data_IF_016567731910
#
_entry.id   IF_016567731910
#
_cell.length_a   1.000
_cell.length_b   1.000
_cell.length_c   1.000
_cell.angle_alpha   90.00
_cell.angle_beta   90.00
_cell.angle_gamma   90.00
#
_symmetry.space_group_name_H-M   'P 1'
#
loop_
_entity.id
_entity.type
_entity.pdbx_description
1 polymer ?
#
# COMPACT_ATOMS: atom_id res chain seq x y z
N UNK A 1 -10.89 16.05 13.45
CA UNK A 1 -10.67 17.68 12.74
C UNK A 1 -10.78 17.22 11.31
N UNK A 2 -11.89 17.10 10.33
CA UNK A 2 -11.97 16.45 8.98
C UNK A 2 -10.93 17.57 8.55
N UNK A 3 -11.02 18.90 8.94
CA UNK A 3 -10.72 20.21 8.00
C UNK A 3 -9.14 20.17 7.80
N UNK A 4 -8.62 19.48 8.90
CA UNK A 4 -7.23 19.33 9.21
C UNK A 4 -6.36 18.43 8.27
N UNK A 5 -7.21 16.83 8.34
CA UNK A 5 -7.07 15.72 7.61
C UNK A 5 -6.87 16.29 6.04
N UNK A 6 -7.87 16.79 5.37
CA UNK A 6 -8.05 17.40 3.92
C UNK A 6 -7.00 18.28 3.62
N UNK A 7 -6.78 19.33 4.64
CA UNK A 7 -5.54 20.41 4.41
C UNK A 7 -4.21 19.85 4.60
N UNK A 8 -4.00 18.68 4.79
CA UNK A 8 -3.04 17.54 4.98
C UNK A 8 -3.08 16.51 4.26
N UNK A 9 -3.67 16.65 2.82
CA UNK A 9 -4.08 15.45 1.73
C UNK A 9 -2.67 14.93 1.63
N UNK A 10 -2.13 15.89 0.85
CA UNK A 10 -0.79 15.94 0.04
C UNK A 10 0.47 14.85 0.81
N UNK A 11 0.59 15.66 2.10
CA UNK A 11 1.64 14.88 3.43
C UNK A 11 1.00 13.32 3.35
N UNK A 12 -0.25 12.56 3.26
CA UNK A 12 -0.34 11.61 3.95
C UNK A 12 -0.09 10.62 1.80
N UNK A 13 -0.69 11.41 0.81
CA UNK A 13 -0.51 10.52 -0.32
C UNK A 13 1.12 10.59 -0.51
N UNK A 14 2.23 11.43 -0.01
CA UNK A 14 3.13 11.49 -0.09
C UNK A 14 4.15 10.22 0.47
N UNK A 15 3.51 10.19 1.76
CA UNK A 15 4.19 9.14 2.97
C UNK A 15 3.61 7.60 2.58
N UNK A 16 2.30 7.76 2.00
CA UNK A 16 1.76 6.37 1.20
C UNK A 16 2.74 6.24 -0.01
N UNK A 17 2.86 6.77 -0.55
CA UNK A 17 3.59 6.36 -2.00
C UNK A 17 5.52 6.11 -1.44
N UNK A 18 6.08 7.05 -0.91
CA UNK A 18 7.20 6.73 0.06
C UNK A 18 7.15 5.24 0.69
N UNK A 19 6.15 5.32 1.44
CA UNK A 19 6.28 3.71 2.29
C UNK A 19 5.84 2.25 1.56
N UNK A 20 5.27 2.92 -0.11
CA UNK A 20 4.56 1.89 -0.94
C UNK A 20 6.15 1.31 -1.38
N UNK A 21 7.44 2.01 -1.19
CA UNK A 21 8.38 1.59 -2.23
C UNK A 21 9.25 0.97 -1.28
N UNK A 22 9.06 0.89 -0.08
CA UNK A 22 9.95 0.41 1.36
C UNK A 22 10.64 -0.37 0.96
N UNK A 23 10.25 -1.66 0.22
CA UNK A 23 10.86 -3.06 -0.21
C UNK A 23 11.87 -3.10 -1.40
N UNK A 24 12.10 -1.76 -1.89
CA UNK A 24 12.45 -1.57 -3.24
C UNK A 24 13.97 -2.67 -3.11
N UNK A 25 15.00 -2.74 -2.42
CA UNK A 25 16.22 -3.56 -1.96
C UNK A 25 15.48 -5.23 -2.43
N UNK A 26 14.55 -5.48 -2.15
CA UNK A 26 14.11 -6.95 -2.25
C UNK A 26 13.69 -7.49 -4.06
N UNK A 27 13.87 -6.26 -4.81
CA UNK A 27 13.57 -6.51 -6.34
C UNK A 27 14.97 -6.56 -6.76
N UNK A 28 15.79 -6.49 -5.98
CA UNK A 28 17.70 -6.58 -6.76
C UNK A 28 17.81 -8.33 -6.72
N UNK A 29 18.45 -8.59 -7.83
CA UNK A 29 19.03 -10.13 -8.00
C UNK A 29 20.09 -10.15 -7.21
N UNK A 30 20.72 -9.72 -6.94
CA UNK A 30 21.79 -9.56 -5.63
C UNK A 30 21.12 -10.31 -4.18
N UNK A 31 20.11 -9.47 -3.83
CA UNK A 31 19.17 -10.10 -2.74
C UNK A 31 19.01 -11.02 -2.77
N UNK A 32 18.23 -11.73 -4.30
CA UNK A 32 17.93 -12.91 -4.58
C UNK A 32 19.02 -14.44 -4.59
N UNK A 33 20.39 -13.72 -4.90
CA UNK A 33 21.20 -15.42 -5.60
C UNK A 33 21.07 -16.08 -4.67
N UNK A 34 21.27 -15.96 -3.40
CA UNK A 34 21.28 -16.86 -2.19
C UNK A 34 20.31 -16.57 -0.79
N UNK A 35 19.38 -17.79 -0.50
CA UNK A 35 18.18 -17.57 1.29
C UNK A 35 18.46 -18.59 1.43
N UNK A 36 18.63 -18.47 2.94
CA UNK A 36 18.80 -19.89 3.64
C UNK A 36 19.61 -20.81 3.39
N UNK A 37 20.76 -20.41 2.81
CA UNK A 37 21.65 -21.81 1.97
C UNK A 37 21.76 -22.19 0.59
N UNK A 38 20.43 -21.86 0.14
CA UNK A 38 19.82 -22.16 -1.12
C UNK A 38 19.96 -20.90 -2.13
N UNK A 39 21.08 -21.81 -3.37
CA UNK A 39 20.94 -20.24 -4.24
C UNK A 39 20.02 -20.71 -5.69
N UNK A 40 20.13 -19.57 -6.16
CA UNK A 40 18.45 -19.16 -7.21
C UNK A 40 18.97 -18.61 -8.37
N UNK A 41 20.11 -18.01 -8.22
CA UNK A 41 20.68 -17.03 -9.48
C UNK A 41 22.48 -17.17 -9.38
N UNK A 42 22.89 -17.43 -10.53
CA UNK A 42 24.67 -17.82 -10.55
C UNK A 42 24.89 -15.77 -11.14
N UNK A 43 25.07 -15.12 -10.12
CA UNK A 43 25.20 -13.86 -10.19
C UNK A 43 26.95 -13.62 -10.42
N UNK A 44 27.63 -13.12 -11.16
CA UNK A 44 29.07 -12.43 -11.41
C UNK A 44 29.21 -11.71 -10.43
N UNK A 45 29.83 -11.59 -9.18
CA UNK A 45 30.29 -9.96 -8.23
C UNK A 45 30.91 -8.95 -9.34
N UNK A 46 31.99 -8.86 -10.46
CA UNK A 46 32.17 -8.43 -10.92
C UNK A 46 31.59 -7.75 -12.31
N UNK A 47 30.82 -8.47 -13.11
CA UNK A 47 29.56 -8.20 -13.97
C UNK A 47 28.58 -7.21 -13.52
N UNK A 48 28.21 -7.80 -12.01
CA UNK A 48 27.16 -7.17 -11.39
C UNK A 48 27.79 -5.53 -11.00
N UNK A 49 29.05 -5.21 -9.89
CA UNK A 49 29.42 -3.82 -9.96
C UNK A 49 29.96 -3.00 -11.20
N UNK A 50 30.06 -3.74 -11.75
CA UNK A 50 30.47 -3.05 -13.34
C UNK A 50 29.25 -2.53 -13.86
N UNK A 51 28.09 -3.17 -13.95
CA UNK A 51 26.39 -2.63 -14.50
C UNK A 51 25.95 -1.78 -13.39
N UNK A 52 26.26 -2.00 -12.41
CA UNK A 52 25.00 -1.45 -11.14
C UNK A 52 26.08 -0.35 -10.18
N UNK A 53 27.39 -0.24 -10.45
CA UNK A 53 28.44 0.86 -9.49
C UNK A 53 28.02 0.41 -7.88
N UNK A 54 27.89 -1.29 -7.44
CA UNK A 54 27.54 -1.24 -6.26
C UNK A 54 27.83 -2.76 -6.09
N UNK A 55 27.92 -3.28 -5.11
CA UNK A 55 28.04 -4.94 -4.54
C UNK A 55 26.74 -5.69 -4.57
N UNK A 56 26.62 -6.77 -4.67
CA UNK A 56 25.50 -7.52 -4.27
C UNK A 56 25.49 -7.60 -3.01
N UNK A 57 24.38 -7.55 -2.14
CA UNK A 57 23.84 -7.76 -0.96
C UNK A 57 22.91 -8.69 -0.75
N UNK A 58 23.04 -9.19 0.77
CA UNK A 58 22.11 -10.27 1.36
C UNK A 58 20.86 -9.37 1.69
N UNK A 59 21.32 -8.53 2.42
CA UNK A 59 19.73 -7.92 3.17
C UNK A 59 19.09 -6.73 2.52
N UNK A 60 17.93 -6.53 2.23
CA UNK A 60 16.90 -5.62 1.28
C UNK A 60 17.10 -4.49 1.63
N UNK A 61 17.93 -4.08 3.41
CA UNK A 61 17.97 -2.72 3.76
C UNK A 61 19.13 -2.30 3.10
N UNK A 62 20.39 -3.21 2.94
CA UNK A 62 21.05 -2.96 2.43
C UNK A 62 21.51 -1.83 0.99
N UNK A 63 20.13 -1.76 0.41
CA UNK A 63 20.36 -1.60 -0.28
C UNK A 63 20.19 0.36 -0.34
N UNK A 64 19.79 0.85 0.86
CA UNK A 64 19.85 2.08 1.56
C UNK A 64 20.96 2.57 2.89
N UNK A 65 21.41 1.45 2.69
CA UNK A 65 22.46 1.80 3.88
C UNK A 65 24.27 2.14 2.60
N UNK A 66 24.62 2.95 3.29
CA UNK A 66 25.81 3.78 2.44
C UNK A 66 26.83 2.71 1.91
N UNK A 67 27.28 2.31 1.08
CA UNK A 67 28.04 1.14 0.35
C UNK A 67 29.80 2.20 0.40
N UNK A 68 29.76 2.30 -1.43
CA UNK A 68 31.14 3.00 -1.69
C UNK A 68 30.92 4.34 -2.26
N UNK A 69 31.92 5.21 -1.69
CA UNK A 69 31.90 6.78 -2.01
C UNK A 69 31.09 7.65 -1.51
N UNK A 70 30.63 7.06 -0.04
CA UNK A 70 29.83 7.74 0.62
C UNK A 70 28.26 7.56 -0.05
N UNK A 71 28.04 6.88 -1.19
CA UNK A 71 26.77 7.06 -1.54
C UNK A 71 25.86 5.58 -1.32
N UNK A 72 24.82 5.13 -1.13
CA UNK A 72 23.99 3.95 -1.01
C UNK A 72 23.95 3.36 -2.68
N UNK A 73 23.66 1.98 -2.93
CA UNK A 73 22.97 1.55 -4.24
C UNK A 73 21.59 2.51 -4.41
N UNK A 74 21.01 2.18 -3.18
CA UNK A 74 19.39 3.46 -4.08
C UNK A 74 19.68 4.81 -4.81
N UNK A 75 20.96 5.28 -4.47
CA UNK A 75 21.39 6.72 -4.66
C UNK A 75 22.28 6.66 -5.89
N UNK A 76 23.54 5.35 -6.03
CA UNK A 76 23.48 5.42 -7.60
C UNK A 76 22.85 5.39 -8.76
N UNK A 77 21.65 4.71 -8.34
CA UNK A 77 20.25 4.70 -9.36
C UNK A 77 19.14 5.56 -9.48
N UNK A 78 19.19 6.45 -8.51
CA UNK A 78 18.41 7.80 -8.51
C UNK A 78 19.51 8.49 -9.36
N UNK A 79 20.54 8.77 -9.13
CA UNK A 79 21.71 9.62 -9.86
C UNK A 79 21.25 9.11 -11.61
N UNK A 80 21.27 7.83 -11.82
CA UNK A 80 21.49 7.27 -13.39
C UNK A 80 20.27 7.86 -13.98
N UNK A 81 19.40 7.77 -13.44
CA UNK A 81 17.22 8.39 -13.54
C UNK A 81 17.43 10.07 -13.27
N UNK A 82 18.18 11.06 -13.09
CA UNK A 82 17.58 12.21 -12.16
C UNK A 82 16.81 12.12 -11.54
N UNK A 83 16.93 11.56 -10.45
CA UNK A 83 15.73 11.22 -9.52
C UNK A 83 16.24 11.94 -8.59
N UNK A 84 17.54 12.06 -8.45
CA UNK A 84 18.06 11.75 -6.92
C UNK A 84 17.58 13.08 -6.31
N UNK A 85 17.49 14.69 -6.81
CA UNK A 85 17.48 16.04 -6.63
C UNK A 85 16.24 15.83 -6.05
N UNK A 86 15.15 14.99 -7.14
CA UNK A 86 13.13 15.31 -6.68
C UNK A 86 13.23 14.35 -5.62
N UNK A 87 13.56 13.28 -5.14
CA UNK A 87 13.64 12.52 -3.88
C UNK A 87 14.21 12.85 -3.29
N UNK A 88 15.38 13.29 -2.73
CA UNK A 88 15.96 14.16 -1.59
C UNK A 88 15.34 14.98 -1.02
N UNK A 89 14.57 16.12 -1.93
CA UNK A 89 14.19 17.41 -1.58
C UNK A 89 13.06 17.06 -1.00
N UNK A 90 12.13 16.34 -1.32
CA UNK A 90 10.73 15.95 -0.77
C UNK A 90 10.91 15.63 0.55
N UNK A 91 10.20 16.28 1.81
CA UNK A 91 9.21 15.93 2.59
C UNK A 91 8.14 15.96 3.50
N UNK A 92 8.06 15.08 4.13
CA UNK A 92 6.17 14.88 4.82
C UNK A 92 6.55 15.59 6.13
N UNK A 93 5.09 16.35 6.10
CA UNK A 93 5.09 17.07 7.12
C UNK A 93 4.10 16.25 8.03
N UNK A 94 4.40 16.38 9.40
CA UNK A 94 3.70 15.65 10.56
C UNK A 94 3.09 16.26 11.32
N UNK A 95 1.53 15.66 12.26
CA UNK A 95 0.49 16.14 13.07
C UNK A 95 1.00 16.77 13.88
N UNK A 96 2.41 16.79 14.39
CA UNK A 96 3.22 17.26 15.13
C UNK A 96 3.77 18.37 14.51
N UNK A 97 3.62 18.97 13.81
CA UNK A 97 3.82 20.29 12.72
C UNK A 97 6.05 19.73 12.90
N UNK A 98 6.36 18.69 12.91
CA UNK A 98 7.83 17.82 12.42
C UNK A 98 7.25 18.07 11.11
N UNK A 99 8.58 17.38 10.60
CA UNK A 99 8.55 16.70 9.37
C UNK A 99 9.73 15.85 9.37
N UNK A 100 9.19 14.63 8.24
CA UNK A 100 10.37 13.42 7.42
C UNK A 100 11.08 13.87 5.97
N UNK A 101 11.88 13.69 6.26
CA UNK A 101 12.19 13.83 4.55
C UNK A 101 11.60 12.35 3.90
N UNK A 102 11.45 12.51 2.72
CA UNK A 102 10.43 11.56 2.04
C UNK A 102 11.49 10.63 2.05
N UNK A 103 12.75 10.41 1.65
CA UNK A 103 13.21 8.86 1.48
C UNK A 103 13.50 8.03 2.65
N UNK A 104 12.97 8.09 3.91
CA UNK A 104 13.21 7.84 5.18
C UNK A 104 12.00 6.60 5.09
N UNK A 105 10.97 6.85 4.29
CA UNK A 105 9.66 6.18 4.03
C UNK A 105 10.35 5.27 3.26
N UNK A 106 11.06 5.33 2.08
CA UNK A 106 11.81 4.21 1.36
C UNK A 106 12.73 3.13 2.41
N UNK A 107 13.21 3.93 3.62
CA UNK A 107 14.13 3.05 4.08
C UNK A 107 13.34 1.91 4.74
N UNK A 108 12.31 2.27 5.80
CA UNK A 108 12.00 1.29 6.07
C UNK A 108 12.53 1.07 7.42
N UNK A 109 12.43 -0.22 7.59
CA UNK A 109 13.76 -1.16 8.94
C UNK A 109 14.67 -0.27 9.00
N UNK A 110 15.34 0.20 7.18
CA UNK A 110 16.65 0.79 8.08
C UNK A 110 16.83 2.37 7.80
N UNK A 111 15.64 2.63 8.28
CA UNK A 111 15.47 4.19 8.43
C UNK A 111 16.37 5.04 10.31
N UNK A 112 16.86 6.26 9.72
CA UNK A 112 17.27 6.61 11.61
C UNK A 112 16.16 6.94 11.81
N UNK A 113 15.12 7.34 11.14
CA UNK A 113 13.64 7.88 12.23
C UNK A 113 12.87 7.29 13.10
N UNK A 114 12.74 7.76 14.14
CA UNK A 114 12.24 6.85 15.23
C UNK A 114 10.36 7.02 14.94
N UNK A 115 10.17 8.15 14.16
CA UNK A 115 8.57 7.66 13.18
C UNK A 115 8.37 6.49 12.85
N UNK A 116 9.47 6.91 11.72
CA UNK A 116 9.54 5.53 10.60
C UNK A 116 9.51 4.13 11.20
N UNK A 117 10.68 4.03 12.48
CA UNK A 117 10.94 2.48 13.13
C UNK A 117 9.57 2.46 14.28
N UNK A 118 8.90 2.98 14.59
CA UNK A 118 8.13 2.84 15.54
C UNK A 118 6.53 2.67 14.77
N UNK A 119 6.27 3.87 14.28
CA UNK A 119 4.94 4.19 13.86
C UNK A 119 4.84 2.68 12.46
N UNK A 120 5.28 3.29 11.16
CA UNK A 120 5.88 2.83 9.86
C UNK A 120 6.01 1.43 10.40
N UNK A 121 7.13 0.95 11.09
CA UNK A 121 7.91 -0.65 10.55
C UNK A 121 7.34 -1.29 11.77
N UNK A 122 7.69 -0.86 12.95
CA UNK A 122 7.08 -2.01 13.95
C UNK A 122 5.51 -1.86 14.05
N UNK A 123 4.81 -1.35 13.98
CA UNK A 123 3.34 -0.30 14.29
C UNK A 123 2.11 -1.18 13.24
N UNK A 124 3.38 -1.24 11.53
CA UNK A 124 2.50 -1.50 10.20
C UNK A 124 2.96 -2.60 9.65
N UNK A 125 4.36 -2.89 9.47
CA UNK A 125 4.91 -3.86 8.37
C UNK A 125 5.46 -4.94 9.23
N UNK A 126 5.76 -4.88 10.51
CA UNK A 126 5.11 -6.41 11.48
C UNK A 126 4.75 -6.92 11.68
N UNK A 127 3.05 -5.77 11.75
CA UNK A 127 1.59 -6.39 11.88
C UNK A 127 1.01 -7.09 10.55
N UNK A 128 1.33 -7.02 9.36
CA UNK A 128 1.15 -7.21 8.57
C UNK A 128 2.10 -8.46 8.27
N UNK A 129 3.00 -8.10 8.45
CA UNK A 129 4.72 -9.56 8.33
C UNK A 129 4.29 -10.67 9.35
N UNK A 130 3.47 -10.26 10.56
CA UNK A 130 3.52 -11.28 11.30
C UNK A 130 1.65 -12.16 10.86
N UNK A 131 1.13 -11.31 10.48
CA UNK A 131 -0.18 -12.19 10.11
C UNK A 131 0.25 -12.96 8.78
N UNK A 132 0.72 -12.13 7.74
CA UNK A 132 1.08 -13.30 6.30
C UNK A 132 1.82 -14.30 6.66
N UNK A 133 2.99 -14.15 7.44
CA UNK A 133 3.70 -15.53 7.52
C UNK A 133 3.73 -16.89 8.28
N UNK A 134 2.18 -16.64 8.85
CA UNK A 134 2.03 -18.11 9.97
C UNK A 134 2.87 -18.85 10.22
N UNK A 135 3.03 -20.32 10.07
CA UNK A 135 3.70 -20.73 10.07
C UNK A 135 4.79 -21.71 8.76
N UNK A 136 5.98 -20.73 8.89
CA UNK A 136 6.72 -21.11 6.83
C UNK A 136 7.22 -22.27 7.91
N UNK A 137 7.21 -23.54 6.69
CA UNK A 137 7.71 -24.64 6.79
C UNK A 137 9.18 -25.28 6.78
N UNK A 138 9.09 -25.05 4.94
CA UNK A 138 10.44 -25.52 4.37
C UNK A 138 10.74 -23.81 3.35
N UNK A 139 12.49 -23.70 2.85
CA UNK A 139 12.69 -22.95 2.23
C UNK A 139 12.36 -23.66 0.72
N UNK A 140 11.85 -22.56 -0.58
CA UNK A 140 11.85 -22.81 -1.61
C UNK A 140 13.03 -24.10 -2.39
N UNK A 141 13.15 -24.69 -2.65
CA UNK A 141 14.29 -25.18 -3.64
C UNK A 141 14.36 -25.05 -4.98
N UNK A 142 15.53 -25.28 -5.41
CA UNK A 142 16.07 -25.10 -6.87
C UNK A 142 15.38 -23.67 -7.61
N UNK A 143 14.42 -23.46 -7.90
CA UNK A 143 13.96 -21.80 -8.31
C UNK A 143 13.38 -21.27 -7.52
N UNK A 144 13.06 -19.55 -7.51
CA UNK A 144 12.03 -19.00 -6.95
C UNK A 144 10.63 -18.88 -7.76
N UNK A 145 9.66 -19.05 -7.15
CA UNK A 145 8.14 -19.44 -7.31
C UNK A 145 7.33 -18.56 -6.65
N UNK A 146 6.34 -17.87 -7.06
CA UNK A 146 4.93 -17.31 -6.56
C UNK A 146 3.91 -18.95 -6.53
N UNK A 147 3.18 -19.18 -5.54
CA UNK A 147 2.51 -20.05 -5.47
C UNK A 147 0.79 -19.04 -5.21
N UNK A 148 -0.05 -19.71 -5.88
CA UNK A 148 -1.48 -19.63 -5.62
C UNK A 148 -2.39 -19.66 -3.70
N UNK A 149 -3.27 -19.60 -3.51
CA UNK A 149 -3.66 -19.78 -2.51
C UNK A 149 -3.97 -21.28 -2.58
N UNK A 150 -4.05 -22.26 -3.03
CA UNK A 150 -3.82 -23.67 -3.01
C UNK A 150 -2.41 -24.32 -2.83
N UNK A 151 -1.70 -23.28 -2.97
CA UNK A 151 -0.09 -23.70 -2.84
C UNK A 151 0.76 -24.44 -4.10
N UNK A 152 -0.42 -24.00 -5.29
CA UNK A 152 0.44 -24.65 -6.42
C UNK A 152 1.14 -23.82 -7.68
N UNK A 153 1.95 -23.84 -8.35
CA UNK A 153 2.73 -22.86 -9.12
C UNK A 153 1.70 -21.86 -10.02
N UNK A 154 2.23 -20.66 -9.03
CA UNK A 154 1.80 -19.48 -10.40
C UNK A 154 1.81 -18.75 -11.26
N UNK A 155 4.08 -18.63 -10.71
CA UNK A 155 4.71 -17.99 -11.53
C UNK A 155 6.03 -18.13 -11.16
N UNK A 156 7.07 -18.80 -11.91
CA UNK A 156 8.18 -18.58 -11.89
C UNK A 156 8.81 -17.57 -11.70
N UNK A 157 9.66 -16.87 -10.56
CA UNK A 157 10.65 -15.74 -10.97
C UNK A 157 11.94 -15.89 -11.68
N UNK A 158 12.17 -14.78 -12.54
CA UNK A 158 12.95 -14.72 -13.93
C UNK A 158 13.74 -13.67 -13.40
N UNK A 159 15.36 -13.53 -14.26
CA UNK A 159 16.18 -12.51 -13.63
C UNK A 159 15.45 -11.22 -13.96
N UNK A 160 14.96 -11.16 -15.40
CA UNK A 160 14.05 -10.39 -16.20
C UNK A 160 13.04 -9.50 -14.92
N UNK A 161 12.34 -10.29 -13.97
CA UNK A 161 11.83 -9.42 -13.07
C UNK A 161 12.00 -9.04 -12.22
N UNK A 162 13.75 -9.31 -11.38
CA UNK A 162 14.14 -8.23 -10.69
C UNK A 162 14.61 -6.62 -11.33
N UNK A 163 15.56 -6.76 -11.56
CA UNK A 163 16.39 -5.58 -11.27
C UNK A 163 16.32 -4.60 -13.17
N UNK A 164 15.88 -5.66 -14.08
CA UNK A 164 15.67 -5.01 -15.77
C UNK A 164 14.22 -4.27 -15.20
N UNK A 165 13.32 -4.83 -13.88
CA UNK A 165 12.11 -4.23 -14.20
C UNK A 165 11.83 -2.59 -13.27
N UNK A 166 13.07 -2.81 -12.27
CA UNK A 166 13.25 -2.00 -11.17
C UNK A 166 13.74 -0.94 -12.40
N UNK A 167 14.73 -0.77 -12.99
CA UNK A 167 15.21 0.02 -13.48
C UNK A 167 14.32 0.27 -14.41
N UNK A 168 13.13 -0.42 -15.35
CA UNK A 168 12.30 0.53 -15.93
C UNK A 168 11.13 1.32 -15.16
N UNK A 169 10.86 1.01 -14.11
CA UNK A 169 10.19 2.06 -13.17
C UNK A 169 10.80 3.05 -12.80
N UNK A 170 12.39 3.04 -12.88
CA UNK A 170 12.63 4.55 -12.50
C UNK A 170 12.91 5.61 -13.54
N UNK A 171 13.30 4.50 -15.11
CA UNK A 171 13.41 5.07 -15.97
C UNK A 171 11.34 5.94 -16.20
N UNK A 172 10.77 4.92 -16.32
CA UNK A 172 9.52 5.84 -16.40
C UNK A 172 9.07 6.52 -15.60
N UNK A 173 9.38 6.57 -14.38
CA UNK A 173 9.54 7.70 -13.54
C UNK A 173 9.53 8.85 -13.75
N UNK A 174 10.76 8.81 -13.80
CA UNK A 174 11.60 9.63 -14.51
C UNK A 174 11.20 10.70 -15.96
N UNK A 175 10.68 9.79 -17.08
CA UNK A 175 10.08 10.35 -18.20
C UNK A 175 8.81 10.91 -17.69
N UNK A 176 7.50 10.18 -16.61
CA UNK A 176 6.53 10.86 -16.10
C UNK A 176 6.27 12.13 -15.56
N UNK A 177 7.64 12.30 -14.81
CA UNK A 177 7.74 13.49 -13.98
C UNK A 177 8.14 14.05 -15.04
N UNK A 178 9.15 14.40 -15.68
CA UNK A 178 9.72 15.32 -16.53
C UNK A 178 8.65 15.86 -17.51
N UNK A 179 7.75 14.75 -18.17
CA UNK A 179 6.25 15.47 -19.68
C UNK A 179 5.80 16.03 -18.30
N UNK A 180 4.87 15.74 -17.53
CA UNK A 180 4.37 16.23 -16.49
C UNK A 180 4.26 18.15 -15.70
N UNK A 181 6.17 18.21 -15.72
CA UNK A 181 6.84 19.03 -14.91
C UNK A 181 6.70 18.99 -13.27
N UNK A 182 6.36 17.59 -13.31
CA UNK A 182 5.96 17.24 -11.50
C UNK A 182 7.66 17.48 -10.68
N UNK A 183 8.81 17.52 -11.78
CA UNK A 183 9.94 17.75 -10.45
C UNK A 183 10.24 19.14 -10.17
N UNK A 184 9.20 19.85 -10.57
CA UNK A 184 8.92 21.35 -10.20
C UNK A 184 7.85 21.36 -9.50
N UNK A 185 6.81 21.19 -10.41
CA UNK A 185 5.48 21.38 -9.32
C UNK A 185 4.95 19.93 -9.46
N UNK A 186 5.04 19.09 -8.13
CA UNK A 186 4.36 17.88 -8.34
C UNK A 186 3.24 17.87 -7.72
N UNK A 187 2.46 16.99 -8.87
CA UNK A 187 0.92 17.06 -8.34
C UNK A 187 0.74 15.28 -7.71
N UNK A 188 1.08 15.38 -6.53
CA UNK A 188 1.14 14.37 -5.44
C UNK A 188 -0.22 12.95 -5.96
N UNK A 189 -1.73 13.34 -6.14
CA UNK A 189 -2.42 12.57 -6.67
C UNK A 189 -1.88 11.87 -8.22
N UNK A 190 -1.79 12.57 -9.42
CA UNK A 190 -0.72 11.47 -10.24
C UNK A 190 0.41 10.85 -9.89
N UNK A 191 1.16 11.26 -9.06
CA UNK A 191 2.55 10.46 -8.53
C UNK A 191 1.76 9.45 -8.32
N UNK A 192 1.38 9.60 -7.21
CA UNK A 192 0.63 8.34 -6.49
C UNK A 192 -0.37 7.31 -7.58
N UNK A 193 -1.11 7.91 -8.26
CA UNK A 193 -1.43 6.67 -8.98
C UNK A 193 -0.71 5.97 -10.27
N UNK A 194 0.10 7.12 -10.47
CA UNK A 194 1.53 6.41 -11.41
C UNK A 194 2.15 5.26 -10.66
N UNK A 195 2.67 6.17 -9.77
CA UNK A 195 3.39 4.83 -8.61
C UNK A 195 2.66 3.52 -8.65
N UNK A 196 1.33 4.01 -8.18
CA UNK A 196 0.26 2.66 -7.69
C UNK A 196 0.58 1.74 -9.15
N UNK A 197 0.03 2.45 -10.03
CA UNK A 197 -0.24 1.51 -11.19
C UNK A 197 0.96 0.45 -12.01
N UNK A 198 2.15 1.03 -11.51
CA UNK A 198 3.82 0.60 -12.12
C UNK A 198 3.56 -0.37 -10.84
N UNK A 199 4.09 0.06 -9.78
CA UNK A 199 4.48 -0.68 -8.78
C UNK A 199 3.79 -2.40 -8.80
N UNK A 200 2.01 -2.11 -8.63
CA UNK A 200 1.28 -3.13 -8.71
C UNK A 200 1.72 -4.30 -9.94
N UNK A 201 1.55 -3.82 -11.26
CA UNK A 201 2.01 -4.12 -12.65
C UNK A 201 3.63 -5.35 -12.09
N UNK A 202 4.40 -4.35 -11.28
CA UNK A 202 5.49 -4.96 -11.46
C UNK A 202 5.66 -5.77 -9.81
N UNK A 203 5.34 -5.72 -8.54
CA UNK A 203 5.45 -6.34 -7.19
C UNK A 203 4.70 -7.39 -7.27
N UNK A 204 3.60 -7.37 -7.90
CA UNK A 204 2.74 -8.81 -7.85
C UNK A 204 3.41 -9.76 -8.93
N UNK A 205 4.69 -10.08 -9.45
CA UNK A 205 5.19 -10.87 -10.15
C UNK A 205 6.36 -11.25 -9.51
N UNK A 206 6.41 -10.60 -7.86
CA UNK A 206 7.86 -10.84 -7.15
C UNK A 206 7.29 -11.36 -6.01
N UNK A 207 8.27 -12.66 -4.91
CA UNK A 207 7.77 -12.41 -3.57
C UNK A 207 7.96 -11.82 -2.82
N UNK A 208 7.10 -11.64 -1.58
CA UNK A 208 7.41 -11.66 -0.13
C UNK A 208 8.48 -12.09 0.49
N UNK A 209 7.97 -13.25 0.32
CA UNK A 209 9.06 -14.72 1.11
C UNK A 209 9.35 -15.64 -0.03
N UNK A 210 10.34 -15.94 0.62
CA UNK A 210 10.82 -17.61 -0.36
C UNK A 210 10.38 -18.89 0.11
N UNK A 211 9.79 -18.95 1.76
CA UNK A 211 9.62 -20.44 2.33
C UNK A 211 8.37 -20.20 1.86
N UNK A 212 7.75 -21.76 1.64
CA UNK A 212 6.66 -22.21 1.55
C UNK A 212 5.89 -22.59 3.05
N UNK A 213 4.48 -22.67 3.16
CA UNK A 213 3.37 -22.02 1.54
C UNK A 213 3.04 -20.56 2.05
N UNK A 214 4.05 -19.60 2.94
CA UNK A 214 3.92 -18.07 2.86
C UNK A 214 4.07 -17.57 0.79
N UNK A 215 5.21 -18.13 -0.05
CA UNK A 215 5.40 -17.91 -0.96
C UNK A 215 3.92 -17.81 -1.91
N UNK A 216 2.98 -17.60 -1.20
CA UNK A 216 1.61 -17.54 -2.33
C UNK A 216 1.30 -15.38 -2.07
N UNK A 217 2.11 -14.89 -0.93
CA UNK A 217 1.71 -13.51 -0.69
C UNK A 217 3.44 -13.05 -1.28
N UNK A 218 2.57 -12.18 -2.74
CA UNK A 218 3.64 -11.37 -3.57
C UNK A 218 3.97 -9.97 -2.91
N UNK A 219 4.92 -9.33 -3.14
CA UNK A 219 5.56 -8.36 -3.33
C UNK A 219 4.79 -7.46 -3.06
N UNK A 220 4.03 -7.13 -3.52
CA UNK A 220 2.80 -6.15 -3.81
C UNK A 220 1.77 -6.21 -2.74
N UNK A 221 1.61 -7.53 -2.47
CA UNK A 221 0.49 -7.80 -1.72
C UNK A 221 0.96 -7.02 -0.14
N UNK A 222 2.33 -7.27 0.17
CA UNK A 222 3.29 -7.30 1.34
C UNK A 222 3.35 -5.22 1.37
N UNK A 223 3.68 -5.20 0.72
CA UNK A 223 3.95 -3.66 0.39
C UNK A 223 2.74 -2.67 0.29
N UNK A 224 1.54 -3.07 -0.41
CA UNK A 224 0.63 -2.38 -0.28
C UNK A 224 -0.39 -2.69 0.98
N UNK A 225 -0.40 -3.75 1.74
CA UNK A 225 -1.08 -3.49 2.67
C UNK A 225 -0.40 -2.78 4.12
N UNK A 226 0.99 -3.49 3.84
CA UNK A 226 1.71 -2.41 4.50
C UNK A 226 1.19 -0.80 4.40
N UNK A 227 1.74 -0.45 3.45
CA UNK A 227 1.32 1.24 3.15
C UNK A 227 -0.02 1.35 3.31
N UNK A 228 -0.59 0.57 3.16
CA UNK A 228 -2.40 1.19 3.35
C UNK A 228 -2.52 1.03 5.70
N UNK A 229 -1.78 0.11 5.68
CA UNK A 229 -2.47 0.38 7.46
C UNK A 229 -1.60 1.65 7.53
N UNK A 230 -0.47 1.76 7.02
CA UNK A 230 0.50 2.78 7.85
C UNK A 230 -0.66 4.49 6.94
N UNK A 231 -0.85 4.26 6.03
CA UNK A 231 -1.41 5.77 5.76
C UNK A 231 -3.18 5.82 6.72
N UNK A 232 -3.65 4.90 7.18
CA UNK A 232 -4.52 4.89 7.75
C UNK A 232 -4.58 5.13 9.14
N UNK A 233 -3.05 4.76 10.35
CA UNK A 233 -2.39 5.20 11.02
C UNK A 233 -2.29 6.78 11.11
N UNK A 234 -1.60 7.66 10.10
CA UNK A 234 -1.27 8.70 10.06
C UNK A 234 -2.84 9.67 9.70
N UNK A 235 -3.41 9.06 9.11
CA UNK A 235 -4.68 9.33 8.78
C UNK A 235 -5.71 9.81 10.03
N UNK A 236 -5.36 9.03 10.72
CA UNK A 236 -5.99 8.75 12.64
C UNK A 236 -4.64 10.15 13.01
N UNK A 237 -3.61 9.69 12.98
CA UNK A 237 -3.12 11.37 13.75
C UNK A 237 -2.97 12.46 13.24
N UNK A 238 -3.65 12.73 11.49
CA UNK A 238 -4.14 14.08 11.82
C UNK A 238 -5.26 14.18 12.57
N UNK A 239 -7.05 13.64 12.37
CA UNK A 239 -7.71 13.35 12.93
C UNK A 239 -8.02 13.68 14.64
N UNK A 240 -6.43 13.32 15.22
CA UNK A 240 -6.72 13.46 16.12
C UNK A 240 -4.68 13.45 16.61
N UNK A 241 -4.23 14.45 16.60
CA UNK A 241 -2.83 14.45 16.44
C UNK A 241 -2.18 13.93 18.18
N UNK A 242 -2.56 13.73 19.12
CA UNK A 242 -2.18 12.72 20.35
C UNK A 242 -2.01 11.93 19.99
N UNK A 243 -2.70 10.89 19.48
CA UNK A 243 -2.37 9.30 18.61
C UNK A 243 -0.81 9.19 18.19
N UNK A 244 -0.09 10.16 17.77
CA UNK A 244 1.27 10.34 17.01
C UNK A 244 1.99 9.98 18.36
N UNK A 245 2.06 10.44 19.30
CA UNK A 245 3.00 10.02 20.61
C UNK A 245 2.71 8.76 21.15
N UNK A 246 1.44 8.71 21.61
CA UNK A 246 0.88 7.07 21.60
C UNK A 246 1.54 6.37 21.13
N UNK A 247 1.37 6.19 19.80
CA UNK A 247 2.17 5.70 18.21
C UNK A 247 3.35 5.29 18.28
N UNK A 248 4.42 6.43 18.71
CA UNK A 248 5.99 6.45 18.77
C UNK A 248 6.22 5.43 20.13
N UNK A 249 5.29 5.35 21.10
CA UNK A 249 5.37 4.68 22.45
C UNK A 249 5.63 3.45 22.63
N UNK A 250 4.37 3.60 22.42
CA UNK A 250 3.98 2.17 21.87
C UNK A 250 3.04 1.65 20.78
N UNK A 251 3.82 1.19 19.47
CA UNK A 251 3.63 0.95 18.27
C UNK A 251 2.38 -0.46 17.71
N UNK A 252 2.50 -0.99 18.80
CA UNK A 252 1.32 -2.41 19.17
C UNK A 252 0.20 -1.51 19.71
N UNK A 253 -0.13 -0.15 19.88
CA UNK A 253 -1.29 0.28 20.40
C UNK A 253 -2.48 0.34 18.68
N UNK A 254 -1.39 0.57 17.63
CA UNK A 254 -2.50 1.04 16.51
C UNK A 254 -2.95 0.03 16.41
N UNK A 255 -4.46 0.27 15.78
CA UNK A 255 -5.30 -0.83 15.68
C UNK A 255 -6.11 0.33 13.84
N UNK A 256 -6.83 -0.68 13.45
CA UNK A 256 -7.29 -0.57 12.38
C UNK A 256 -8.90 -1.14 12.41
N UNK A 257 -9.63 -0.21 11.27
CA UNK A 257 -11.01 -0.53 11.38
C UNK A 257 -11.52 -1.15 9.63
N UNK A 258 -12.49 -2.00 9.55
CA UNK A 258 -12.66 -2.24 8.25
C UNK A 258 -13.92 -1.21 7.65
N UNK A 259 -14.06 -0.25 6.98
CA UNK A 259 -15.07 0.29 6.33
C UNK A 259 -15.88 0.02 4.81
N UNK A 260 -16.56 -1.12 5.10
CA UNK A 260 -17.37 -1.71 4.26
C UNK A 260 -18.64 -0.72 3.79
N UNK A 261 -18.78 -0.76 2.36
CA UNK A 261 -19.78 -0.05 1.99
C UNK A 261 -20.37 -1.29 0.81
N UNK A 262 -21.39 -1.93 1.22
CA UNK A 262 -22.24 -3.23 1.21
C UNK A 262 -23.21 -2.68 0.44
N UNK A 263 -24.01 -3.17 -0.92
CA UNK A 263 -24.94 -3.62 -1.79
C UNK A 263 -24.74 -4.50 -2.55
N UNK A 264 -25.42 -5.32 -3.13
CA UNK A 264 -26.11 -6.41 -3.48
C UNK A 264 -25.64 -6.29 -5.22
N UNK A 265 -24.78 -5.98 -5.67
CA UNK A 265 -24.21 -5.79 -7.00
C UNK A 265 -24.57 -6.73 -7.75
N UNK A 266 -24.81 -8.18 -7.29
CA UNK A 266 -25.49 -8.97 -8.26
C UNK A 266 -26.77 -9.60 -8.51
N UNK A 267 -27.35 -9.33 -7.41
CA UNK A 267 -29.28 -8.76 -7.46
C UNK A 267 -29.58 -7.96 -7.71
N UNK A 268 -28.84 -6.63 -8.11
CA UNK A 268 -29.11 -5.39 -8.83
C UNK A 268 -28.86 -6.09 -10.06
N UNK A 269 -27.88 -6.41 -11.04
CA UNK A 269 -27.70 -7.17 -12.01
C UNK A 269 -28.63 -7.99 -12.22
N UNK A 270 -29.11 -8.58 -11.44
CA UNK A 270 -30.25 -9.86 -12.18
C UNK A 270 -31.35 -9.30 -12.27
N UNK A 271 -31.75 -8.07 -11.66
CA UNK A 271 -32.88 -7.03 -11.98
C UNK A 271 -33.59 -6.57 -12.79
N UNK A 272 -32.34 -6.39 -13.97
CA UNK A 272 -32.22 -5.98 -15.05
C UNK A 272 -32.99 -6.95 -15.91
N UNK A 273 -34.73 -6.53 -16.46
CA UNK A 273 -35.14 -7.39 -17.59
C UNK A 273 -34.58 -7.44 -19.05
N UNK A 274 -33.55 -6.86 -19.80
CA UNK A 274 -33.27 -6.73 -20.38
C UNK A 274 -31.49 -6.55 -20.53
N UNK A 275 -30.70 -7.17 -21.54
CA UNK A 275 -29.34 -7.04 -21.43
C UNK A 275 -28.80 -5.64 -21.81
N UNK A 276 -29.12 -4.66 -21.70
CA UNK A 276 -28.84 -3.31 -21.65
C UNK A 276 -29.24 -2.76 -20.38
N UNK A 277 -30.14 -3.20 -19.65
CA UNK A 277 -30.37 -2.77 -18.14
C UNK A 277 -29.26 -3.64 -17.22
N UNK A 278 -29.28 -4.93 -17.52
CA UNK A 278 -27.71 -5.77 -16.89
C UNK A 278 -26.87 -4.86 -16.98
N UNK A 279 -26.31 -4.72 -18.22
CA UNK A 279 -25.02 -3.72 -18.72
C UNK A 279 -24.99 -2.31 -17.71
N UNK A 280 -26.27 -1.73 -17.10
CA UNK A 280 -26.11 -0.31 -16.95
C UNK A 280 -25.76 0.13 -15.44
N UNK A 281 -26.70 -1.60 -14.91
CA UNK A 281 -25.69 -1.54 -13.75
C UNK A 281 -24.75 -1.89 -13.13
N UNK A 282 -23.95 -3.15 -13.78
CA UNK A 282 -22.80 -3.70 -13.75
C UNK A 282 -21.82 -1.73 -14.00
N UNK A 283 -21.84 -1.22 -15.24
CA UNK A 283 -21.58 -0.05 -15.42
C UNK A 283 -21.33 1.24 -14.14
N UNK A 284 -22.57 1.19 -13.74
CA UNK A 284 -23.01 2.12 -12.57
C UNK A 284 -22.65 1.80 -11.31
N UNK A 285 -22.80 0.49 -11.05
CA UNK A 285 -21.99 -0.13 -9.99
C UNK A 285 -20.10 0.50 -9.68
N UNK A 286 -19.76 0.09 -10.87
CA UNK A 286 -18.59 0.04 -11.65
C UNK A 286 -17.62 1.56 -11.25
N UNK A 287 -18.49 2.43 -11.67
CA UNK A 287 -18.76 4.08 -11.64
C UNK A 287 -18.31 4.56 -10.10
N UNK A 288 -19.76 4.05 -9.34
CA UNK A 288 -19.85 3.98 -7.99
C UNK A 288 -18.53 3.54 -7.16
N UNK A 289 -17.74 2.73 -7.26
CA UNK A 289 -17.28 1.96 -6.65
C UNK A 289 -15.68 2.98 -6.44
N UNK A 290 -15.46 3.17 -8.44
CA UNK A 290 -14.09 4.26 -8.43
C UNK A 290 -14.15 5.63 -8.11
N UNK A 291 -15.67 5.98 -7.46
CA UNK A 291 -15.53 7.03 -7.30
C UNK A 291 -15.60 7.71 -5.66
N UNK A 292 -16.52 6.26 -5.37
CA UNK A 292 -15.97 5.88 -3.63
C UNK A 292 -14.62 6.05 -3.63
N UNK A 293 -14.37 5.21 -4.06
CA UNK A 293 -12.20 5.13 -3.91
C UNK A 293 -11.58 6.15 -4.12
N UNK A 294 -12.09 6.90 -5.09
CA UNK A 294 -11.22 8.41 -5.06
C UNK A 294 -11.89 9.14 -3.91
N UNK A 295 -12.99 9.32 -3.39
CA UNK A 295 -13.60 10.01 -2.23
C UNK A 295 -12.46 9.76 -1.25
N UNK A 296 -12.55 8.10 -0.30
CA UNK A 296 -12.09 7.93 0.77
C UNK A 296 -10.32 7.87 0.11
N UNK A 297 -9.37 7.47 -0.62
CA UNK A 297 -7.90 7.26 -1.31
C UNK A 297 -7.31 8.50 -1.12
N UNK A 298 -8.18 9.57 -1.42
CA UNK A 298 -7.58 10.90 -2.35
C UNK A 298 -8.09 12.39 -1.70
N UNK A 299 -9.53 12.39 -1.83
CA UNK A 299 -9.80 13.46 -1.38
C UNK A 299 -10.17 13.67 0.47
N UNK A 300 -10.77 12.18 1.04
CA UNK A 300 -10.45 12.58 2.44
C UNK A 300 -9.32 11.88 2.93
N UNK A 301 -8.21 11.67 2.35
CA UNK A 301 -7.33 10.39 2.51
C UNK A 301 -7.25 9.57 3.90
N UNK A 302 -8.38 8.53 4.06
CA UNK A 302 -8.21 7.95 5.26
C UNK A 302 -8.06 6.65 5.57
N UNK A 303 -8.07 6.53 3.69
CA UNK A 303 -7.83 4.73 4.23
C UNK A 303 -7.79 4.51 2.69
N UNK A 304 -7.52 2.73 2.43
CA UNK A 304 -7.50 2.26 1.03
C UNK A 304 -7.93 1.24 0.61
N UNK A 305 -8.56 0.99 -0.68
CA UNK A 305 -9.43 -0.09 -0.62
C UNK A 305 -8.65 -1.80 -0.62
N UNK A 306 -9.12 -2.54 0.17
CA UNK A 306 -8.48 -3.70 0.38
C UNK A 306 -8.50 -4.90 0.11
N UNK A 307 -10.07 -4.79 -0.63
CA UNK A 307 -11.05 -5.86 -0.85
C UNK A 307 -12.09 -5.23 -1.79
N UNK A 308 -12.87 -5.68 -3.01
CA UNK A 308 -13.80 -5.66 -3.65
C UNK A 308 -14.74 -6.88 -4.27
N UNK A 309 -15.69 -7.52 -4.26
CA UNK A 309 -16.46 -8.12 -4.73
C UNK A 309 -17.77 -7.95 -4.85
N UNK A 310 -18.63 -8.96 -4.95
CA UNK A 310 -20.16 -8.39 -5.56
C UNK A 310 -20.91 -7.98 -4.11
N UNK A 311 -20.70 -8.02 -3.19
CA UNK A 311 -21.18 -7.92 -1.60
C UNK A 311 -20.93 -6.14 -1.20
N UNK A 312 -19.61 -5.22 -2.20
CA UNK A 312 -19.03 -4.30 -1.61
C UNK A 312 -18.30 -3.89 -2.02
N UNK A 313 -17.27 -2.59 -1.26
CA UNK A 313 -16.13 -2.25 -1.67
C UNK A 313 -15.60 -2.27 -0.15
N UNK A 314 -14.16 -2.63 0.20
CA UNK A 314 -13.91 -2.38 1.46
C UNK A 314 -12.45 -1.88 1.67
N UNK A 315 -12.44 -0.99 2.91
CA UNK A 315 -11.75 -0.43 3.49
C UNK A 315 -10.54 -0.28 4.42
N UNK A 316 -9.38 -0.33 4.95
CA UNK A 316 -8.51 -0.25 5.81
C UNK A 316 -8.43 1.07 6.21
N UNK A 317 -9.14 1.58 7.73
CA UNK A 317 -9.62 2.99 7.96
C UNK A 317 -8.76 2.94 9.55
N UNK A 318 -8.76 3.75 9.84
CA UNK A 318 -8.17 4.71 10.98
C UNK A 318 -8.91 4.26 12.55
N UNK A 319 -8.32 3.80 13.58
CA UNK A 319 -8.93 3.56 14.48
C UNK A 319 -9.98 4.07 15.11
N UNK A 320 -10.06 5.79 14.91
CA UNK A 320 -10.67 6.99 15.17
C UNK A 320 -11.75 7.68 14.72
N UNK A 321 -11.46 6.57 13.65
CA UNK A 321 -12.67 6.74 12.29
C UNK A 321 -14.31 6.49 12.80
N UNK A 322 -14.56 5.88 14.22
CA UNK A 322 -15.31 5.60 14.77
C UNK A 322 -15.24 4.74 16.20
N UNK A 323 -16.65 4.69 16.69
CA UNK A 323 -16.75 4.61 17.92
C UNK A 323 -17.77 3.24 18.18
N UNK A 324 -16.87 2.42 19.35
CA UNK A 324 -17.70 0.74 18.99
C UNK A 324 -19.04 1.10 20.16
N UNK A 325 -20.06 0.25 18.80
CA UNK A 325 -21.61 0.17 19.08
C UNK A 325 -21.73 -1.27 19.17
N UNK A 326 -22.18 -2.32 19.97
CA UNK A 326 -22.54 -3.41 19.96
C UNK A 326 -21.74 -4.13 19.63
N UNK A 327 -21.98 -5.00 18.35
CA UNK A 327 -21.36 -6.17 17.33
C UNK A 327 -20.13 -4.98 16.44
N UNK A 328 -20.79 -3.67 16.55
CA UNK A 328 -20.03 -2.88 14.95
C UNK A 328 -19.55 -1.58 16.02
N UNK A 329 -19.34 -0.43 14.66
CA UNK A 329 -19.11 0.64 14.89
C UNK A 329 -19.78 1.92 14.48
N UNK A 330 -20.28 2.79 15.09
CA UNK A 330 -20.64 3.74 14.23
C UNK A 330 -19.57 4.83 13.74
N UNK A 331 -19.33 5.40 12.72
CA UNK A 331 -18.64 6.06 12.19
C UNK A 331 -19.06 7.68 13.00
N UNK A 332 -18.12 8.38 13.38
CA UNK A 332 -17.87 9.82 14.38
C UNK A 332 -19.02 10.72 13.81
N UNK A 333 -19.60 11.70 14.30
CA UNK A 333 -20.41 12.59 14.26
C UNK A 333 -19.84 13.30 13.06
N UNK A 334 -18.48 13.59 13.48
CA UNK A 334 -17.63 14.92 12.76
C UNK A 334 -17.02 14.31 11.68
N UNK A 335 -17.44 12.73 10.91
CA UNK A 335 -16.61 12.04 9.86
C UNK A 335 -18.16 11.91 9.10
N UNK A 336 -19.66 12.30 9.88
CA UNK A 336 -20.99 12.29 8.94
C UNK A 336 -20.77 12.53 7.28
N UNK A 337 -19.85 13.73 7.40
CA UNK A 337 -19.91 14.54 6.09
C UNK A 337 -19.71 13.11 4.90
N UNK A 338 -18.75 12.37 5.53
CA UNK A 338 -18.21 11.40 4.25
C UNK A 338 -19.45 10.10 3.78
N UNK A 339 -20.05 9.97 4.91
CA UNK A 339 -21.20 9.15 5.02
C UNK A 339 -22.32 9.55 4.23
N UNK A 340 -22.28 11.10 4.03
CA UNK A 340 -23.54 11.80 3.23
C UNK A 340 -22.98 12.10 2.10
N UNK A 341 -21.40 12.00 1.70
CA UNK A 341 -20.74 12.01 0.73
C UNK A 341 -20.94 11.23 -0.18
N UNK A 342 -20.97 9.71 0.25
CA UNK A 342 -20.96 8.51 0.20
C UNK A 342 -22.62 8.23 -0.62
N UNK A 343 -23.65 8.93 0.15
CA UNK A 343 -24.94 8.24 -0.39
C UNK A 343 -25.38 9.39 -1.00
N UNK A 344 -24.59 10.70 -1.76
CA UNK A 344 -24.99 11.70 -2.52
C UNK A 344 -24.34 10.61 -3.99
N UNK A 345 -23.05 10.15 -3.96
CA UNK A 345 -22.55 9.41 -5.03
C UNK A 345 -23.71 8.33 -6.00
N UNK A 346 -24.22 7.67 -4.57
CA UNK A 346 -25.39 6.95 -4.91
C UNK A 346 -26.55 7.33 -5.46
N UNK A 347 -26.57 8.60 -5.13
CA UNK A 347 -28.10 9.18 -5.18
C UNK A 347 -28.05 10.08 -6.48
N UNK A 348 -26.98 9.94 -6.68
CA UNK A 348 -26.86 11.13 -8.65
C UNK A 348 -26.19 10.07 -9.76
N UNK A 349 -25.66 9.02 -9.00
CA UNK A 349 -24.94 7.92 -10.59
C UNK A 349 -25.90 6.43 -10.56
N UNK A 350 -26.93 6.32 -9.38
CA UNK A 350 -28.37 5.31 -9.36
C UNK A 350 -29.22 6.18 -9.88
N UNK A 351 -29.22 7.26 -10.40
CA UNK A 351 -30.61 8.04 -10.71
C UNK A 351 -31.83 7.29 -9.01
N UNK A 352 -31.27 7.66 -8.14
CA UNK A 352 -31.90 7.37 -6.72
C UNK A 352 -32.66 6.33 -6.48
N UNK A 353 -32.15 5.50 -7.35
CA UNK A 353 -32.89 3.65 -7.51
C UNK A 353 -32.28 3.15 -6.34
N UNK A 354 -30.59 2.84 -5.40
CA UNK A 354 -30.42 2.11 -4.76
C UNK A 354 -29.27 2.52 -3.87
N UNK A 355 -29.14 2.36 -2.41
CA UNK A 355 -28.27 2.91 -1.75
C UNK A 355 -27.35 1.71 -1.39
N UNK A 356 -26.29 2.13 -0.88
CA UNK A 356 -25.23 1.19 0.33
C UNK A 356 -25.78 0.93 1.62
N UNK A 357 -25.48 -0.30 2.02
CA UNK A 357 -25.65 0.51 4.06
C UNK A 357 -24.15 -0.43 3.96
N UNK A 358 -23.62 1.35 4.91
CA UNK A 358 -21.99 1.71 5.16
C UNK A 358 -22.20 1.22 6.93
N UNK A 359 -21.16 0.05 6.71
CA UNK A 359 -20.85 -0.45 8.06
C UNK A 359 -19.15 -0.37 8.62
N UNK A 360 -18.80 -0.52 10.04
CA UNK A 360 -17.31 0.03 10.48
C UNK A 360 -17.43 -1.09 11.29
N UNK A 361 -16.50 -2.09 10.96
CA UNK A 361 -15.80 -2.93 12.25
C UNK A 361 -15.53 -2.24 13.69
N UNK A 362 -15.10 -2.72 14.70
CA UNK A 362 -14.34 -2.72 16.04
C UNK A 362 -13.14 -2.71 15.05
N UNK A 363 -12.53 -1.70 16.52
CA UNK A 363 -10.82 -1.48 15.72
C UNK A 363 -10.32 -2.74 16.43
N UNK A 364 -9.34 -3.44 15.83
CA UNK A 364 -8.44 -4.14 15.56
C UNK A 364 -7.22 -4.39 15.57
N UNK A 365 -6.03 -4.85 16.19
CA UNK A 365 -4.70 -5.09 15.70
C UNK A 365 -3.95 -5.91 14.71
N UNK A 366 -5.68 -6.65 13.50
CA UNK A 366 -5.91 -7.38 12.55
C UNK A 366 -6.61 -7.05 12.02
N UNK A 367 -6.69 -7.50 10.69
CA UNK A 367 -7.48 -7.07 9.80
C UNK A 367 -8.87 -8.39 9.43
N UNK A 368 -8.22 -9.66 10.32
CA UNK A 368 -9.29 -10.51 10.12
C UNK A 368 -11.24 -10.21 10.65
N UNK A 369 -11.62 -8.88 11.00
CA UNK A 369 -12.82 -7.86 10.57
C UNK A 369 -13.42 -8.13 9.31
N UNK A 370 -12.72 -7.72 8.43
CA UNK A 370 -13.17 -8.24 7.00
C UNK A 370 -13.95 -9.50 6.23
N UNK A 371 -13.57 -10.71 7.22
CA UNK A 371 -14.63 -11.77 7.54
C UNK A 371 -15.77 -11.77 7.78
N UNK A 372 -16.06 -10.96 8.82
CA UNK A 372 -16.87 -11.03 9.31
C UNK A 372 -17.99 -10.06 8.84
N UNK A 373 -17.46 -8.72 8.01
CA UNK A 373 -18.38 -8.40 6.89
C UNK A 373 -18.68 -8.97 6.17
N UNK A 374 -18.01 -9.92 5.41
CA UNK A 374 -18.35 -10.60 4.30
C UNK A 374 -19.36 -12.00 4.72
N UNK A 375 -19.56 -12.69 6.09
CA UNK A 375 -20.39 -13.49 6.16
C UNK A 375 -21.61 -13.09 6.72
N UNK A 376 -21.26 -11.41 6.90
CA UNK A 376 -22.91 -10.79 7.10
C UNK A 376 -23.40 -10.35 6.29
N UNK A 377 -23.19 -9.70 5.07
CA UNK A 377 -23.60 -9.47 3.69
C UNK A 377 -24.09 -10.29 3.19
N UNK A 378 -25.68 -9.91 3.22
CA UNK A 378 -26.51 -10.24 2.73
C UNK A 378 -27.69 -9.50 1.84
#
# INVERSE_FOLDING_TARGET
DLQNLIGNREEILKAEVGSLLFNLGKTHIGFWREKYGEKYFDVDDTAFENIFGFKPFKGYESYHKIDRDGKSPFEFELEKFNLKHFILNQKVNLPDKTYICWIEFFKGGASGEEFIQQVFFKGCENVNSGIDKGFPKAQIKASLWLSNAFGSLKKNIEEKDLDQRRLCFFKTLSVFLNENNYLEQPKWEEIRNFVLEKVKKWYSKLLSDSRFPVNDVSLWDQAYMTSSMFKAALASSYLNSSLLNNYKDKPTSIKWRILGIQYDKLGLAEKGLKPSQIRWYREAVEKIDNEIKNLLEIEYPIGNEVYRDETGIYFVVGENIGEDKGDFAELRQDLKEIQERILDLFKEMSDDEFYPAVFLTKASSGLMNLTYLLEKAK
#
